data_IF_457214083834
#
_entry.id   IF_457214083834
#
_cell.length_a   1.000
_cell.length_b   1.000
_cell.length_c   1.000
_cell.angle_alpha   90.00
_cell.angle_beta   90.00
_cell.angle_gamma   90.00
#
_symmetry.space_group_name_H-M   'P 1'
#
loop_
_entity.id
_entity.type
_entity.pdbx_description
1 polymer ?
#
# COMPACT_ATOMS: atom_id res chain seq x y z
N UNK A 1 -31.97 -6.80 13.74
CA UNK A 1 -31.77 -5.19 14.01
C UNK A 1 -30.74 -4.69 12.98
N UNK A 2 -30.43 -4.42 11.79
CA UNK A 2 -29.50 -3.89 11.22
C UNK A 2 -28.81 -2.75 11.58
N UNK A 3 -28.04 -2.73 12.34
CA UNK A 3 -27.20 -1.44 12.70
C UNK A 3 -26.07 -1.19 11.46
N UNK A 4 -26.51 -0.93 10.35
CA UNK A 4 -26.01 -0.38 9.59
C UNK A 4 -25.56 0.79 10.04
N UNK A 5 -24.63 1.10 10.62
CA UNK A 5 -24.11 2.58 11.41
C UNK A 5 -24.27 3.31 10.02
N UNK A 6 -24.39 4.32 9.05
CA UNK A 6 -24.29 4.99 8.09
C UNK A 6 -22.78 5.46 8.23
N UNK A 7 -21.74 5.36 8.10
CA UNK A 7 -20.34 6.15 8.03
C UNK A 7 -20.32 7.57 7.51
N UNK A 8 -21.46 8.20 7.11
CA UNK A 8 -21.99 9.82 7.21
C UNK A 8 -21.72 10.32 8.57
N UNK A 9 -22.47 9.50 9.77
CA UNK A 9 -22.96 9.68 11.00
C UNK A 9 -21.32 10.16 11.25
N UNK A 10 -20.57 8.94 11.45
CA UNK A 10 -19.34 9.08 12.04
C UNK A 10 -18.22 10.17 11.56
N UNK A 11 -18.69 10.58 10.29
CA UNK A 11 -17.46 11.48 9.44
C UNK A 11 -18.26 12.80 9.37
N UNK A 12 -19.53 13.50 9.78
CA UNK A 12 -19.41 14.45 10.73
C UNK A 12 -19.43 14.69 11.88
N UNK A 13 -19.41 13.74 12.93
CA UNK A 13 -19.40 13.88 14.37
C UNK A 13 -17.44 14.29 14.47
N UNK A 14 -16.85 13.41 13.72
CA UNK A 14 -15.33 13.67 13.30
C UNK A 14 -14.80 15.15 12.75
N UNK A 15 -15.40 15.52 11.45
CA UNK A 15 -15.52 16.74 10.86
C UNK A 15 -15.73 17.99 12.32
N UNK A 16 -16.84 17.81 12.96
CA UNK A 16 -17.02 18.87 14.17
C UNK A 16 -16.50 18.78 14.53
N UNK A 17 -15.37 17.46 15.50
CA UNK A 17 -14.13 17.59 16.37
C UNK A 17 -13.20 17.72 16.34
N UNK A 18 -12.71 18.15 14.53
CA UNK A 18 -11.15 18.83 14.03
C UNK A 18 -11.63 19.54 14.05
N UNK A 19 -12.87 19.85 13.65
CA UNK A 19 -12.59 22.06 13.94
C UNK A 19 -12.72 22.45 14.96
N UNK A 20 -13.72 21.78 15.97
CA UNK A 20 -13.31 22.27 17.81
C UNK A 20 -12.16 22.15 17.83
N UNK A 21 -11.66 21.20 17.95
CA UNK A 21 -9.66 20.60 18.39
C UNK A 21 -8.63 21.83 17.57
N UNK A 22 -9.38 22.46 16.64
CA UNK A 22 -8.49 23.39 15.44
C UNK A 22 -8.23 24.48 16.15
N UNK A 23 -9.89 24.82 16.62
CA UNK A 23 -9.88 26.62 17.08
C UNK A 23 -9.54 26.33 18.50
N UNK A 24 -9.89 25.48 19.01
CA UNK A 24 -9.60 25.46 20.79
C UNK A 24 -7.96 25.72 20.33
N UNK A 25 -7.49 25.07 20.31
CA UNK A 25 -5.72 24.90 19.65
C UNK A 25 -5.43 26.58 19.49
N UNK A 26 -5.52 27.23 18.43
CA UNK A 26 -5.49 28.14 17.93
C UNK A 26 -5.77 29.49 18.88
N UNK A 27 -7.27 29.12 19.53
CA UNK A 27 -6.95 30.18 20.85
C UNK A 27 -6.07 29.92 22.01
N UNK A 28 -5.45 28.64 22.21
CA UNK A 28 -4.81 28.40 23.15
C UNK A 28 -3.12 28.96 22.73
N UNK A 29 -2.95 29.07 21.90
CA UNK A 29 -1.70 29.35 20.85
C UNK A 29 -1.70 30.86 21.09
N UNK A 30 -2.81 31.69 20.81
CA UNK A 30 -2.95 33.09 20.65
C UNK A 30 -2.72 33.79 22.36
N UNK A 31 -3.53 32.80 23.40
CA UNK A 31 -3.58 33.39 24.41
C UNK A 31 -1.64 33.00 24.89
N UNK A 32 -1.53 32.03 24.86
CA UNK A 32 0.09 31.72 25.08
C UNK A 32 1.11 32.58 24.56
N UNK A 33 1.01 33.73 23.29
CA UNK A 33 1.71 34.60 22.75
C UNK A 33 1.41 35.62 23.28
N UNK A 34 -0.01 36.25 23.34
CA UNK A 34 -0.05 37.32 24.08
C UNK A 34 0.21 37.34 25.69
N UNK A 35 0.36 36.25 26.39
CA UNK A 35 0.32 36.28 27.78
C UNK A 35 1.81 36.47 28.25
N UNK A 36 3.06 36.49 26.82
CA UNK A 36 4.14 36.64 26.63
C UNK A 36 4.41 38.03 26.56
N UNK A 37 3.34 38.88 25.80
CA UNK A 37 3.21 40.24 25.49
C UNK A 37 3.09 41.34 26.55
N UNK A 38 1.96 40.69 27.36
CA UNK A 38 1.45 41.31 28.82
C UNK A 38 2.72 41.34 29.85
N UNK A 39 3.18 40.22 29.75
CA UNK A 39 4.60 40.39 31.01
C UNK A 39 5.54 40.99 30.78
N UNK A 40 5.56 41.65 29.79
CA UNK A 40 6.31 42.98 29.39
C UNK A 40 6.62 44.13 30.23
N UNK A 41 5.62 44.48 31.42
CA UNK A 41 5.67 45.14 32.34
C UNK A 41 5.88 44.49 33.42
N UNK A 42 6.15 43.40 34.02
CA UNK A 42 6.10 42.51 35.35
C UNK A 42 7.28 41.32 35.02
N UNK A 43 8.57 41.03 35.36
CA UNK A 43 9.06 40.00 35.85
C UNK A 43 8.76 38.73 35.30
N UNK A 44 8.37 38.41 34.20
CA UNK A 44 8.30 36.84 33.84
C UNK A 44 9.69 35.87 34.00
N UNK A 45 9.40 35.21 34.92
CA UNK A 45 10.65 34.50 34.67
C UNK A 45 11.17 33.48 33.66
N UNK A 46 12.49 33.30 33.48
CA UNK A 46 12.95 32.66 32.19
C UNK A 46 11.87 31.58 32.42
N UNK A 47 12.24 30.81 33.62
CA UNK A 47 11.17 29.27 33.19
C UNK A 47 10.00 29.84 33.00
N UNK A 48 9.42 30.32 33.74
CA UNK A 48 8.02 30.81 32.51
C UNK A 48 7.40 31.24 30.55
N UNK A 49 8.47 31.62 30.60
CA UNK A 49 9.14 32.10 29.20
C UNK A 49 9.30 30.54 28.38
N UNK A 50 10.32 30.31 29.19
CA UNK A 50 10.71 28.92 27.88
C UNK A 50 9.26 27.74 28.22
N UNK A 51 8.85 27.64 29.54
CA UNK A 51 7.68 27.00 29.38
C UNK A 51 6.70 27.20 28.58
N UNK A 52 6.44 28.76 28.60
CA UNK A 52 5.21 28.79 27.92
C UNK A 52 5.49 28.71 25.83
N UNK A 53 7.40 28.71 25.47
CA UNK A 53 7.81 28.28 24.29
C UNK A 53 7.12 26.59 24.24
N UNK A 54 7.57 26.24 24.91
CA UNK A 54 7.51 24.44 24.39
C UNK A 54 6.15 24.53 24.50
N UNK A 55 5.22 24.89 25.44
CA UNK A 55 3.46 24.58 25.04
C UNK A 55 3.18 24.94 24.29
N UNK A 56 3.84 26.13 23.42
CA UNK A 56 3.79 27.15 22.48
C UNK A 56 3.30 25.72 21.09
N UNK A 57 4.76 25.28 20.72
CA UNK A 57 5.61 24.34 19.71
C UNK A 57 4.30 23.22 20.06
N UNK A 58 3.83 22.62 21.40
CA UNK A 58 2.95 21.60 21.51
C UNK A 58 1.27 21.80 20.82
N UNK A 59 0.84 22.93 21.12
CA UNK A 59 0.05 23.46 20.80
C UNK A 59 0.18 23.52 18.98
N UNK A 60 0.89 23.73 18.27
CA UNK A 60 1.11 24.29 16.84
C UNK A 60 1.07 22.55 16.25
N UNK A 61 2.07 21.42 17.00
CA UNK A 61 2.24 20.65 16.58
C UNK A 61 0.60 19.90 16.44
N UNK A 62 0.33 19.80 17.69
CA UNK A 62 -1.56 19.98 18.24
C UNK A 62 -2.82 19.96 16.56
N UNK A 63 -2.25 21.27 16.48
CA UNK A 63 -2.95 22.25 15.43
C UNK A 63 -2.59 21.17 13.77
N UNK A 64 -1.50 21.06 14.01
CA UNK A 64 -1.12 20.78 12.64
C UNK A 64 -1.08 19.45 12.69
N UNK A 65 -1.65 18.54 13.44
CA UNK A 65 -2.32 17.02 13.05
C UNK A 65 -3.85 17.31 13.08
N UNK A 66 -4.23 18.36 13.50
CA UNK A 66 -6.11 18.43 13.59
C UNK A 66 -6.58 18.56 12.01
N UNK A 67 -5.54 19.95 11.25
CA UNK A 67 -5.63 20.17 10.14
C UNK A 67 -5.30 19.27 9.14
N UNK A 68 -4.31 17.91 9.50
CA UNK A 68 -4.03 16.93 8.32
C UNK A 68 -5.23 16.26 8.65
N UNK A 69 -5.73 15.82 9.70
CA UNK A 69 -6.74 14.47 9.53
C UNK A 69 -8.14 15.27 8.71
N UNK A 70 -7.96 16.62 8.90
CA UNK A 70 -9.49 17.13 8.04
C UNK A 70 -9.16 17.21 6.55
N UNK A 71 -7.89 17.13 6.44
CA UNK A 71 -7.31 16.80 4.61
C UNK A 71 -7.83 15.44 4.63
N UNK A 72 -7.29 14.65 5.50
CA UNK A 72 -7.61 13.17 5.01
C UNK A 72 -9.03 13.11 5.45
N UNK A 73 -9.87 13.10 6.02
CA UNK A 73 -11.61 13.68 6.02
C UNK A 73 -11.78 14.26 4.73
N UNK A 74 -11.44 15.11 4.03
CA UNK A 74 -11.96 15.40 2.80
C UNK A 74 -11.72 14.93 1.35
N UNK A 75 -10.64 13.90 1.33
CA UNK A 75 -10.42 12.61 0.85
C UNK A 75 -10.76 11.88 0.99
N UNK A 76 -11.67 11.14 1.92
CA UNK A 76 -12.55 10.33 2.27
C UNK A 76 -13.65 10.51 1.73
N UNK A 77 -13.72 11.91 1.93
CA UNK A 77 -15.12 12.47 1.29
C UNK A 77 -15.27 12.60 -0.29
N UNK A 78 -14.18 12.86 -0.76
CA UNK A 78 -14.39 12.63 -2.12
C UNK A 78 -14.19 11.28 -2.79
N UNK A 79 -13.63 10.30 -2.00
CA UNK A 79 -13.43 8.94 -2.28
C UNK A 79 -15.52 8.62 -2.01
N UNK A 80 -15.52 8.32 -1.42
CA UNK A 80 -17.40 8.44 -1.30
C UNK A 80 -17.77 8.71 -2.22
N UNK A 81 -17.75 10.09 -3.02
CA UNK A 81 -18.65 11.10 -3.93
C UNK A 81 -17.75 10.01 -5.52
N UNK A 82 -16.13 9.93 -5.51
CA UNK A 82 -15.99 9.38 -6.78
C UNK A 82 -16.31 7.85 -7.28
N UNK A 83 -16.30 7.06 -5.57
CA UNK A 83 -16.28 5.32 -5.90
C UNK A 83 -17.19 4.79 -5.41
N UNK A 84 -18.51 5.72 -4.67
CA UNK A 84 -19.52 5.53 -4.20
C UNK A 84 -19.29 5.05 -2.44
N UNK A 85 -19.75 3.58 -1.37
CA UNK A 85 -19.59 3.45 -0.48
C UNK A 85 -18.45 3.33 0.12
N UNK A 86 -17.45 3.49 0.68
CA UNK A 86 -15.79 3.47 1.25
C UNK A 86 -15.88 1.18 0.50
N UNK A 87 -15.60 0.94 -0.29
CA UNK A 87 -15.39 -0.71 -0.75
C UNK A 87 -14.79 -1.40 0.04
N UNK A 88 -13.85 -0.74 1.26
CA UNK A 88 -13.36 -1.59 2.20
C UNK A 88 -14.40 -2.59 2.94
N UNK A 89 -15.26 -1.81 3.49
CA UNK A 89 -16.47 -1.85 4.75
C UNK A 89 -18.17 -2.74 3.71
N UNK A 90 -17.97 -2.51 2.42
CA UNK A 90 -19.33 -3.40 2.16
C UNK A 90 -19.13 -4.37 1.62
N UNK A 91 -19.01 -5.47 2.19
CA UNK A 91 -19.10 -7.49 2.02
C UNK A 91 -20.29 -7.54 0.94
N UNK A 92 -20.88 -6.63 0.41
CA UNK A 92 -21.84 -7.15 -0.43
C UNK A 92 -21.12 -6.49 -2.30
N UNK A 93 -20.31 -5.81 -2.10
CA UNK A 93 -19.64 -5.04 -3.07
C UNK A 93 -18.23 -5.96 -3.41
N UNK A 94 -17.32 -6.76 -2.17
CA UNK A 94 -16.67 -7.57 -2.73
C UNK A 94 -17.13 -8.58 -2.82
N UNK A 95 -17.93 -9.55 -2.64
CA UNK A 95 -18.95 -10.67 -2.61
C UNK A 95 -19.52 -10.46 -4.62
N UNK A 96 -19.54 -9.38 -4.88
CA UNK A 96 -19.84 -8.69 -6.59
C UNK A 96 -18.53 -8.75 -7.44
N UNK A 97 -17.65 -7.90 -7.08
CA UNK A 97 -16.25 -7.96 -7.79
C UNK A 97 -15.68 -10.25 -8.18
N UNK A 98 -16.12 -10.34 -6.50
CA UNK A 98 -15.57 -11.69 -7.00
C UNK A 98 -16.60 -12.69 -8.20
N UNK A 99 -17.90 -12.56 -8.30
CA UNK A 99 -19.00 -12.87 -8.76
C UNK A 99 -18.16 -12.43 -10.24
N UNK A 100 -18.07 -11.22 -10.66
CA UNK A 100 -17.75 -10.24 -11.71
C UNK A 100 -16.36 -11.19 -12.23
N UNK A 101 -15.64 -11.47 -11.24
CA UNK A 101 -14.19 -11.81 -11.69
C UNK A 101 -14.26 -13.35 -12.34
N UNK A 102 -15.14 -14.34 -11.80
CA UNK A 102 -15.82 -15.77 -11.80
C UNK A 102 -16.74 -15.55 -13.63
N UNK A 103 -17.64 -15.01 -13.53
CA UNK A 103 -18.28 -14.56 -14.49
C UNK A 103 -17.41 -13.85 -16.36
N UNK A 104 -16.00 -12.79 -15.47
CA UNK A 104 -15.09 -12.41 -16.57
C UNK A 104 -14.01 -13.70 -17.19
N UNK A 105 -14.05 -14.93 -16.24
CA UNK A 105 -13.01 -16.11 -16.75
C UNK A 105 -14.13 -17.36 -16.79
N UNK A 106 -15.60 -17.19 -17.04
CA UNK A 106 -16.32 -17.79 -17.68
C UNK A 106 -16.36 -17.72 -18.95
N UNK A 107 -16.66 -16.31 -19.39
CA UNK A 107 -16.80 -16.14 -20.77
C UNK A 107 -14.92 -15.99 -21.60
N UNK A 108 -14.28 -15.43 -20.60
CA UNK A 108 -12.72 -15.81 -21.53
C UNK A 108 -12.76 -17.34 -21.65
N UNK A 109 -13.57 -18.62 -20.94
CA UNK A 109 -12.44 -19.38 -20.95
C UNK A 109 -13.96 -20.15 -22.85
N UNK A 110 -15.33 -20.00 -22.59
CA UNK A 110 -16.05 -19.10 -23.46
C UNK A 110 -15.45 -19.12 -24.90
N UNK A 111 -14.78 -17.90 -24.66
CA UNK A 111 -14.34 -17.60 -26.18
C UNK A 111 -12.82 -17.61 -26.62
N UNK A 112 -12.35 -18.99 -25.33
CA UNK A 112 -11.22 -19.57 -25.89
C UNK A 112 -11.82 -20.97 -26.54
N UNK A 113 -12.97 -21.29 -26.16
CA UNK A 113 -13.29 -22.41 -26.46
C UNK A 113 -13.42 -22.42 -28.06
N UNK A 114 -14.02 -21.12 -27.98
CA UNK A 114 -14.78 -21.10 -30.02
C UNK A 114 -13.54 -20.70 -30.51
N UNK A 115 -12.37 -19.76 -30.17
CA UNK A 115 -12.04 -19.70 -30.92
C UNK A 115 -10.44 -20.82 -31.64
N UNK A 116 -10.46 -21.83 -30.43
CA UNK A 116 -9.72 -23.03 -30.40
C UNK A 116 -10.48 -23.86 -31.49
N UNK A 117 -11.86 -24.16 -31.88
CA UNK A 117 -12.69 -24.66 -32.72
C UNK A 117 -12.65 -23.88 -33.63
N UNK A 118 -12.53 -22.89 -33.72
CA UNK A 118 -13.04 -22.42 -35.31
C UNK A 118 -11.48 -22.43 -35.77
N UNK A 119 -10.11 -22.41 -35.24
CA UNK A 119 -8.75 -22.50 -35.33
C UNK A 119 -8.55 -23.78 -36.08
N UNK A 120 -9.18 -24.95 -35.39
CA UNK A 120 -8.78 -26.15 -35.41
C UNK A 120 -9.32 -26.69 -36.90
N UNK A 121 -11.05 -26.10 -37.03
CA UNK A 121 -11.46 -26.40 -38.59
C UNK A 121 -10.87 -25.93 -39.27
N UNK A 122 -10.49 -24.85 -39.34
CA UNK A 122 -9.45 -23.62 -40.78
C UNK A 122 -8.16 -25.08 -40.90
N UNK A 123 -7.32 -25.61 -39.95
CA UNK A 123 -6.48 -26.30 -40.16
C UNK A 123 -6.55 -27.37 -40.42
N UNK A 124 -7.79 -28.01 -40.17
CA UNK A 124 -8.32 -29.46 -40.82
C UNK A 124 -8.59 -29.17 -42.24
N UNK A 125 -9.28 -27.86 -42.52
CA UNK A 125 -9.48 -27.47 -44.59
C UNK A 125 -8.06 -27.74 -45.22
N UNK A 126 -6.96 -27.64 -44.55
CA UNK A 126 -5.91 -27.31 -45.33
C UNK A 126 -5.12 -28.98 -44.95
N UNK A 127 -5.44 -29.74 -44.42
CA UNK A 127 -5.10 -30.89 -44.06
C UNK A 127 -3.85 -31.01 -42.74
N UNK A 128 -3.75 -29.58 -42.28
CA UNK A 128 -2.55 -29.36 -40.71
C UNK A 128 -3.28 -29.72 -39.63
N UNK A 129 -2.82 -29.97 -38.15
CA UNK A 129 -3.68 -30.29 -37.37
C UNK A 129 -2.85 -28.54 -36.16
N UNK A 130 -4.22 -27.81 -35.56
CA UNK A 130 -3.72 -26.52 -35.52
C UNK A 130 -3.48 -26.77 -33.45
N UNK A 131 -2.17 -26.37 -33.29
CA UNK A 131 -2.26 -26.07 -31.93
C UNK A 131 -1.85 -24.78 -31.34
N UNK A 132 -2.64 -24.84 -29.79
CA UNK A 132 -2.20 -23.81 -29.18
C UNK A 132 -1.05 -23.12 -29.00
N UNK A 133 -0.80 -21.80 -29.13
CA UNK A 133 0.39 -21.29 -29.17
C UNK A 133 1.03 -20.96 -27.14
N UNK A 134 1.36 -21.92 -26.44
CA UNK A 134 1.96 -21.60 -25.11
C UNK A 134 2.56 -21.03 -25.13
N UNK A 135 3.08 -19.42 -24.41
CA UNK A 135 4.15 -19.15 -24.37
C UNK A 135 4.69 -19.17 -23.24
N UNK A 136 5.56 -20.51 -23.39
CA UNK A 136 6.86 -21.16 -22.65
C UNK A 136 7.82 -20.18 -21.91
N UNK A 137 8.07 -19.04 -22.39
CA UNK A 137 9.18 -18.38 -22.61
C UNK A 137 9.66 -17.68 -20.80
N UNK A 138 8.25 -17.39 -20.45
CA UNK A 138 8.42 -16.27 -19.04
C UNK A 138 8.64 -17.07 -17.80
N UNK A 139 9.52 -18.76 -17.72
CA UNK A 139 9.79 -18.71 -16.51
C UNK A 139 11.19 -20.19 -16.43
N UNK A 140 11.66 -19.95 -17.71
CA UNK A 140 13.30 -20.35 -17.89
C UNK A 140 13.96 -19.67 -18.22
N UNK A 141 13.89 -18.35 -18.21
CA UNK A 141 15.28 -17.10 -18.33
C UNK A 141 15.87 -17.04 -17.13
N UNK A 142 15.16 -16.97 -15.79
CA UNK A 142 15.49 -16.68 -14.56
C UNK A 142 16.41 -17.68 -13.98
N UNK A 143 16.28 -18.90 -14.29
CA UNK A 143 17.00 -20.14 -13.77
C UNK A 143 17.87 -20.65 -14.03
N UNK A 144 18.38 -20.22 -15.25
CA UNK A 144 19.49 -20.67 -15.84
C UNK A 144 21.12 -19.95 -15.63
N UNK A 145 20.53 -18.22 -14.92
CA UNK A 145 21.53 -17.38 -15.03
C UNK A 145 22.44 -17.67 -13.39
N UNK A 146 21.26 -18.47 -12.67
CA UNK A 146 22.01 -18.88 -11.40
C UNK A 146 22.49 -20.43 -11.07
N UNK A 147 22.87 -21.19 -12.29
CA UNK A 147 23.07 -22.51 -11.96
C UNK A 147 24.59 -22.53 -12.87
N UNK A 148 24.71 -21.73 -14.04
CA UNK A 148 25.75 -21.47 -14.86
C UNK A 148 26.98 -20.53 -13.91
N UNK A 149 26.50 -19.75 -12.70
CA UNK A 149 27.38 -19.04 -12.07
C UNK A 149 27.76 -20.10 -11.05
N UNK A 150 27.21 -20.80 -10.44
CA UNK A 150 27.53 -22.21 -9.50
C UNK A 150 28.52 -22.93 -9.79
N UNK A 151 28.75 -23.95 -11.39
CA UNK A 151 29.17 -24.60 -11.90
C UNK A 151 31.21 -24.05 -12.39
N UNK A 152 30.75 -22.42 -12.41
CA UNK A 152 31.89 -22.35 -12.87
C UNK A 152 33.00 -21.55 -11.49
N UNK A 153 32.04 -21.42 -10.17
CA UNK A 153 33.21 -21.60 -9.17
C UNK A 153 33.64 -22.70 -8.41
N UNK A 154 32.77 -23.89 -9.01
CA UNK A 154 33.82 -24.97 -8.19
C UNK A 154 34.64 -26.02 -9.84
N UNK A 155 34.70 -25.06 -10.90
CA UNK A 155 35.58 -26.11 -12.11
C UNK A 155 37.14 -25.26 -11.52
N UNK A 156 37.46 -24.02 -11.06
CA UNK A 156 38.50 -23.42 -10.62
C UNK A 156 39.60 -24.18 -9.01
N UNK A 157 38.78 -24.73 -8.78
CA UNK A 157 39.08 -25.61 -7.08
C UNK A 157 39.68 -26.73 -7.42
N UNK A 158 39.80 -27.59 -8.74
CA UNK A 158 39.69 -29.20 -8.32
C UNK A 158 41.33 -29.35 -9.44
N UNK A 159 41.95 -28.39 -9.26
CA UNK A 159 43.36 -28.34 -10.12
C UNK A 159 44.40 -28.25 -9.44
N UNK A 160 44.61 -28.11 -8.40
CA UNK A 160 45.52 -27.89 -7.53
C UNK A 160 46.05 -28.83 -7.06
N UNK A 161 45.37 -30.39 -6.61
CA UNK A 161 46.07 -31.49 -5.78
C UNK A 161 45.81 -32.69 -6.13
N UNK A 162 47.36 -32.77 -6.81
CA UNK A 162 47.92 -34.04 -6.98
C UNK A 162 49.40 -34.00 -6.69
N UNK A 163 49.94 -34.64 -5.95
CA UNK A 163 50.17 -35.67 -5.56
C UNK A 163 51.78 -35.91 -4.80
N UNK A 164 52.45 -37.08 -4.29
CA UNK A 164 51.96 -37.77 -3.18
C UNK A 164 52.46 -38.29 -2.19
N UNK A 165 52.23 -39.31 -1.08
CA UNK A 165 52.95 -39.65 0.57
C UNK A 165 54.19 -40.64 0.46
N UNK A 166 54.59 -41.14 1.31
CA UNK A 166 54.58 -41.29 2.38
C UNK A 166 55.70 -40.87 3.54
N UNK A 167 56.36 -41.86 4.55
CA UNK A 167 55.81 -42.57 5.73
C UNK A 167 56.11 -42.08 7.40
N UNK A 168 55.19 -42.51 8.08
CA UNK A 168 55.53 -42.68 9.44
C UNK A 168 56.90 -42.88 10.24
N UNK A 169 56.92 -42.03 11.51
CA UNK A 169 57.55 -42.63 12.51
C UNK A 169 56.52 -42.20 13.54
N UNK A 170 55.81 -42.44 14.53
CA UNK A 170 56.35 -43.23 16.04
C UNK A 170 55.28 -44.41 16.28
#
# INVERSE_FOLDING_TARGET
>A
MDRSQPASSNLMDLHNRLVADVLTRYRTLMMLATVQAEGGRNNASPEAISVAGISMKMEFDGLYSSVKELLTLSRRIKELWVYGPLARDDPTRQAKDLHIDEHVGHVAGLLSAMDTAAMARLAAEVGAEWQPLVREDASQVNTQVTTQARTEAAASQTVSQSAPLPPSIR
#
